data_IF_121737144076
#
_entry.id   IF_121737144076
#
_cell.length_a   1.000
_cell.length_b   1.000
_cell.length_c   1.000
_cell.angle_alpha   90.00
_cell.angle_beta   90.00
_cell.angle_gamma   90.00
#
_symmetry.space_group_name_H-M   'P 1'
#
loop_
_entity.id
_entity.type
_entity.pdbx_description
1 polymer ?
#
# COMPACT_ATOMS: atom_id res chain seq x y z
N UNK A 1 19.51 -1.31 3.26
CA UNK A 1 19.06 -2.81 3.97
C UNK A 1 17.87 -3.58 3.13
N UNK A 2 17.45 -3.65 2.33
CA UNK A 2 16.63 -4.16 1.17
C UNK A 2 16.38 -5.05 2.36
N UNK A 3 15.12 -5.22 3.30
CA UNK A 3 13.84 -6.55 3.82
C UNK A 3 13.36 -7.01 2.83
N UNK A 4 13.28 -8.21 2.43
CA UNK A 4 12.70 -9.52 1.72
C UNK A 4 11.47 -10.13 2.71
N UNK A 5 10.38 -9.09 2.53
CA UNK A 5 9.45 -9.79 3.83
C UNK A 5 8.81 -10.98 3.01
N UNK A 6 8.83 -12.60 3.76
CA UNK A 6 7.86 -13.16 3.16
C UNK A 6 6.60 -13.52 2.74
N UNK A 7 5.64 -14.02 2.68
CA UNK A 7 5.01 -14.28 1.93
C UNK A 7 3.92 -14.22 3.48
N UNK A 8 4.23 -15.28 4.37
CA UNK A 8 3.93 -15.31 5.52
C UNK A 8 3.65 -13.84 6.52
N UNK A 9 4.63 -13.05 6.61
CA UNK A 9 4.73 -11.68 6.64
C UNK A 9 4.14 -10.94 6.18
N UNK A 10 3.42 -11.53 4.70
CA UNK A 10 2.84 -10.25 4.27
C UNK A 10 1.27 -10.64 4.50
N UNK A 11 0.91 -11.61 5.01
CA UNK A 11 -0.54 -12.02 5.46
C UNK A 11 -0.35 -11.89 7.04
N UNK A 12 0.43 -11.45 7.89
CA UNK A 12 0.53 -10.74 9.22
C UNK A 12 -1.15 -9.56 9.16
N UNK A 13 -1.38 -9.58 10.81
CA UNK A 13 -2.25 -8.68 10.81
C UNK A 13 -1.34 -7.23 10.79
N UNK A 14 -0.72 -6.75 10.50
CA UNK A 14 0.47 -5.69 10.79
C UNK A 14 -0.07 -4.88 9.00
N UNK A 15 -0.06 -5.44 8.23
CA UNK A 15 -0.20 -5.21 6.71
C UNK A 15 -1.61 -4.95 6.34
N UNK A 16 -1.95 -3.69 6.21
CA UNK A 16 -3.02 -3.27 5.07
C UNK A 16 -3.11 -3.10 3.67
N UNK A 17 -3.10 -3.97 2.86
CA UNK A 17 -3.50 -3.73 1.40
C UNK A 17 -4.35 -3.20 0.27
N UNK A 18 -3.81 -2.03 -0.30
CA UNK A 18 -5.18 -1.16 -1.12
C UNK A 18 -4.64 -1.90 -2.47
N UNK A 19 -5.46 -1.20 -3.58
CA UNK A 19 -5.85 -2.36 -4.63
C UNK A 19 -6.54 -0.99 -5.62
N UNK A 20 -6.15 -0.06 -6.51
CA UNK A 20 -7.04 0.58 -7.30
C UNK A 20 -7.48 -0.64 -7.98
N UNK A 21 -8.61 -0.90 -8.75
CA UNK A 21 -9.52 -0.73 -9.59
C UNK A 21 -10.01 -0.10 -10.50
N UNK A 22 -9.54 -1.07 -11.98
CA UNK A 22 -10.50 0.09 -13.03
C UNK A 22 -11.22 -1.01 -13.77
N UNK A 23 -12.74 -0.59 -13.72
CA UNK A 23 -13.58 -1.62 -14.21
C UNK A 23 -13.45 -2.96 -13.76
N UNK A 24 -13.25 -3.38 -12.27
CA UNK A 24 -12.77 -4.55 -12.29
C UNK A 24 -11.46 -5.07 -11.80
N UNK A 25 -10.89 -4.59 -13.10
CA UNK A 25 -9.26 -4.89 -13.11
C UNK A 25 -8.20 -4.04 -12.31
N UNK A 26 -7.47 -5.05 -11.45
CA UNK A 26 -6.47 -4.19 -10.56
C UNK A 26 -5.35 -3.33 -11.35
N UNK A 27 -5.81 -2.25 -11.63
CA UNK A 27 -4.30 -1.31 -11.73
C UNK A 27 -3.37 -0.50 -11.02
N UNK A 28 -3.28 -0.88 -9.95
CA UNK A 28 -2.15 -0.16 -8.93
C UNK A 28 -2.71 -0.84 -7.63
N UNK A 29 -1.47 -0.97 -7.20
CA UNK A 29 -1.71 -1.21 -5.26
C UNK A 29 -0.62 -0.48 -4.79
N UNK A 30 -0.91 -0.80 -2.97
CA UNK A 30 -0.05 -0.04 -2.44
C UNK A 30 -0.42 -1.10 -1.05
N UNK A 31 0.80 -0.58 -0.08
CA UNK A 31 0.53 -1.65 1.46
C UNK A 31 0.94 -0.42 2.57
N UNK A 32 -0.04 -0.20 3.67
CA UNK A 32 0.44 0.18 4.46
C UNK A 32 0.73 -1.27 5.69
N UNK A 33 2.33 -0.92 6.18
CA UNK A 33 2.86 -2.21 6.78
C UNK A 33 3.38 -1.43 8.61
N UNK A 34 2.60 -1.75 9.47
CA UNK A 34 2.99 -1.34 11.27
C UNK A 34 4.05 -1.81 11.40
N UNK A 35 5.24 -1.29 11.92
CA UNK A 35 6.65 -1.61 12.55
C UNK A 35 6.84 -1.89 13.75
N UNK A 36 6.32 -0.70 14.33
CA UNK A 36 5.57 -0.24 16.04
C UNK A 36 4.32 0.57 16.30
N UNK A 37 4.03 0.93 17.42
CA UNK A 37 3.01 1.89 17.67
C UNK A 37 2.94 3.08 17.07
N UNK A 38 3.78 3.83 16.37
CA UNK A 38 4.08 5.03 16.23
C UNK A 38 4.85 5.02 14.32
N UNK A 39 5.26 4.09 14.10
CA UNK A 39 6.10 3.73 12.86
C UNK A 39 5.22 3.04 11.76
N UNK A 40 4.59 3.45 10.71
CA UNK A 40 4.13 2.73 9.90
C UNK A 40 4.94 3.14 8.56
N UNK A 41 5.05 1.96 7.75
CA UNK A 41 5.69 2.01 6.15
C UNK A 41 4.94 1.97 5.18
N UNK A 42 4.80 2.74 4.05
CA UNK A 42 4.28 2.40 2.67
C UNK A 42 5.23 1.62 1.93
N UNK A 43 4.84 0.60 1.44
CA UNK A 43 5.76 -0.32 0.94
C UNK A 43 4.53 -0.67 -0.03
N UNK A 44 5.31 -1.80 -1.42
CA UNK A 44 4.88 -2.50 -2.55
C UNK A 44 4.30 -1.32 -3.60
N UNK A 45 4.12 -0.13 -3.70
CA UNK A 45 3.63 0.60 -4.44
C UNK A 45 3.74 0.35 -5.99
N UNK A 46 2.99 0.55 -6.41
CA UNK A 46 3.29 -0.05 -8.04
C UNK A 46 1.94 0.44 -8.67
N UNK A 47 1.78 0.78 -10.33
CA UNK A 47 0.77 1.10 -11.09
C UNK A 47 1.44 0.40 -12.09
N UNK A 48 0.36 -0.25 -12.97
CA UNK A 48 0.26 -1.06 -14.35
C UNK A 48 1.12 0.38 -15.27
N UNK A 49 1.97 0.44 -16.17
CA UNK A 49 2.56 0.63 -16.87
C UNK A 49 1.60 1.99 -17.81
N UNK A 50 0.40 1.15 -18.14
CA UNK A 50 -0.74 2.02 -19.43
C UNK A 50 -1.54 2.93 -18.45
N UNK A 51 -1.46 3.43 -16.89
CA UNK A 51 -2.28 3.54 -16.02
C UNK A 51 -1.43 4.56 -14.97
N UNK A 52 -0.24 5.09 -15.46
CA UNK A 52 1.05 5.82 -14.98
C UNK A 52 0.24 7.09 -15.41
N UNK A 53 0.74 7.85 -14.96
CA UNK A 53 0.22 9.68 -15.09
C UNK A 53 -0.78 9.92 -14.76
N UNK A 54 -1.81 9.22 -14.17
CA UNK A 54 -3.58 9.55 -13.81
C UNK A 54 -3.27 9.18 -11.96
N UNK A 55 -2.14 9.83 -11.66
CA UNK A 55 -2.36 9.74 -10.01
C UNK A 55 -2.87 8.85 -9.16
N UNK A 56 -2.73 7.84 -9.48
CA UNK A 56 -3.24 6.59 -8.99
C UNK A 56 -2.01 5.88 -7.64
N UNK A 57 -1.21 6.37 -8.11
CA UNK A 57 -0.25 6.24 -7.08
C UNK A 57 -0.23 6.76 -5.82
N UNK A 58 -0.75 8.63 -6.44
CA UNK A 58 -0.60 9.37 -4.85
C UNK A 58 -2.09 9.71 -4.42
N UNK A 59 -3.20 8.62 -4.90
CA UNK A 59 -4.46 8.10 -4.40
C UNK A 59 -4.44 7.48 -3.39
N UNK A 60 -3.45 6.08 -3.34
CA UNK A 60 -3.05 5.24 -2.82
C UNK A 60 -2.44 5.58 -1.50
N UNK A 61 -1.17 6.53 -1.63
CA UNK A 61 -0.93 7.17 -0.63
C UNK A 61 -1.77 7.99 0.23
N UNK A 62 -2.56 8.85 -0.77
CA UNK A 62 -3.58 9.41 0.66
C UNK A 62 -4.46 8.71 1.24
N UNK A 63 -4.77 7.65 0.56
CA UNK A 63 -5.98 6.27 1.76
C UNK A 63 -4.90 5.55 2.59
N UNK A 64 -3.30 5.29 2.21
CA UNK A 64 -3.19 4.70 3.28
C UNK A 64 -2.27 6.38 4.65
N UNK A 65 -2.15 7.36 4.21
CA UNK A 65 -1.64 8.27 5.14
C UNK A 65 -3.36 8.70 6.11
N UNK A 66 -4.26 8.50 5.37
CA UNK A 66 -5.54 8.32 6.02
C UNK A 66 -6.05 7.14 7.07
N UNK A 67 -5.62 5.79 6.54
CA UNK A 67 -5.85 4.83 7.73
C UNK A 67 -4.70 5.21 9.01
N UNK A 68 -3.50 5.28 8.34
CA UNK A 68 -2.64 5.59 9.41
C UNK A 68 -3.08 6.80 10.78
N UNK A 69 -3.75 7.54 10.13
CA UNK A 69 -4.13 8.72 11.20
C UNK A 69 -5.60 8.72 11.90
N UNK A 70 -5.90 7.21 11.28
CA UNK A 70 -7.19 6.73 12.10
C UNK A 70 -6.81 5.86 13.09
N UNK A 71 -5.40 5.17 13.38
CA UNK A 71 -4.91 3.99 13.90
C UNK A 71 -4.21 4.74 15.00
N UNK A 72 -3.01 6.35 14.72
CA UNK A 72 -2.84 6.66 15.90
C UNK A 72 -1.28 7.15 15.48
#
# INVERSE_FOLDING_TARGET
HCYHLTVEQMAGLDTTVFIARDNGLAVGCGALKRHDEAIGEVKRMYTRPSHRGQKIGAEIVGRVEALARQEG
#
